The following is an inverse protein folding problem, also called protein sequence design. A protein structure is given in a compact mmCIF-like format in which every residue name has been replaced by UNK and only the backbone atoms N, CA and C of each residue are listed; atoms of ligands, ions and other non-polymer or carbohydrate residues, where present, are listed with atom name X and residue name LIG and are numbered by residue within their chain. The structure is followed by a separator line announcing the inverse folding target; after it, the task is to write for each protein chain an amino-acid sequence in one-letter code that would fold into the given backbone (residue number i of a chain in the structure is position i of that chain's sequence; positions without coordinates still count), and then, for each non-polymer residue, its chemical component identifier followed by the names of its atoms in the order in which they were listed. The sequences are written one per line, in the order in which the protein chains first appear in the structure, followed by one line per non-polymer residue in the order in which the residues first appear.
data_IF_919673688542
#
_entry.id   IF_919673688542
#
_cell.length_a   1.000
_cell.length_b   1.000
_cell.length_c   1.000
_cell.angle_alpha   90.00
_cell.angle_beta   90.00
_cell.angle_gamma   90.00
#
_symmetry.space_group_name_H-M   'P 1'
#
loop_
_entity.id
_entity.type
_entity.pdbx_description
1 polymer ?
#
# COMPACT_ATOMS: atom_id res chain seq x y z
N UNK A 1 -13.23 -0.59 -19.01
CA UNK A 1 -14.43 0.15 -18.41
C UNK A 1 -14.78 0.73 -18.16
N UNK A 2 -15.88 1.71 -18.32
CA UNK A 2 -16.77 2.61 -17.66
C UNK A 2 -15.78 3.27 -16.53
N UNK A 3 -15.88 4.71 -16.73
CA UNK A 3 -15.62 5.05 -15.89
C UNK A 3 -13.78 5.07 -15.27
N UNK A 4 -12.86 4.53 -16.20
CA UNK A 4 -11.72 4.09 -15.61
C UNK A 4 -10.70 5.07 -15.79
N UNK A 5 -10.75 6.21 -16.63
CA UNK A 5 -10.17 7.09 -16.77
C UNK A 5 -10.32 8.25 -15.19
N UNK A 6 -11.92 8.09 -14.26
CA UNK A 6 -11.62 8.59 -13.11
C UNK A 6 -10.89 7.78 -12.28
N UNK A 7 -10.67 6.70 -12.17
CA UNK A 7 -9.96 5.93 -11.26
C UNK A 7 -8.23 6.36 -11.24
N UNK A 8 -8.19 6.27 -12.43
CA UNK A 8 -7.01 6.35 -12.79
C UNK A 8 -6.52 8.25 -12.87
N UNK A 9 -7.62 9.15 -12.97
CA UNK A 9 -7.12 10.37 -12.69
C UNK A 9 -6.73 10.79 -10.99
N UNK A 10 -7.51 10.20 -10.21
CA UNK A 10 -7.51 10.11 -8.66
C UNK A 10 -6.30 9.54 -8.17
N UNK A 11 -5.76 7.77 -8.88
CA UNK A 11 -4.43 7.25 -8.48
C UNK A 11 -3.37 8.62 -8.84
N UNK A 12 -3.41 9.19 -9.96
CA UNK A 12 -2.46 10.09 -10.41
C UNK A 12 -2.18 11.58 -9.62
N UNK A 13 -3.76 12.12 -9.13
CA UNK A 13 -3.73 13.34 -8.70
C UNK A 13 -2.74 14.25 -7.80
N UNK A 14 -2.10 15.02 -8.05
CA UNK A 14 -1.47 15.73 -6.83
C UNK A 14 -1.72 15.67 -5.35
N UNK A 15 -3.23 15.56 -5.41
CA UNK A 15 -3.55 15.45 -3.73
C UNK A 15 -2.96 13.80 -3.03
N UNK A 16 -2.44 12.87 -4.31
CA UNK A 16 -1.90 11.66 -3.60
C UNK A 16 -0.38 11.75 -3.71
N UNK A 17 -0.02 12.25 -5.50
CA UNK A 17 1.78 12.69 -5.29
C UNK A 17 2.24 12.92 -4.61
N UNK A 18 1.76 14.22 -4.21
CA UNK A 18 2.59 15.35 -3.20
C UNK A 18 2.66 14.81 -2.01
N UNK A 19 2.15 14.32 -1.28
CA UNK A 19 2.34 13.44 0.20
C UNK A 19 3.18 12.72 -0.21
N UNK A 20 2.75 11.74 -1.41
CA UNK A 20 3.49 10.77 -1.17
C UNK A 20 5.68 10.80 -1.26
N UNK A 21 5.11 12.28 -2.25
CA UNK A 21 6.93 12.71 -2.75
C UNK A 21 7.42 13.20 -1.06
N UNK A 22 6.91 14.29 -0.63
CA UNK A 22 7.23 14.72 0.74
C UNK A 22 7.50 13.55 1.74
N UNK A 23 7.11 12.31 1.76
CA UNK A 23 6.66 10.95 2.21
C UNK A 23 8.57 10.42 2.47
N UNK A 24 9.00 10.31 0.88
CA UNK A 24 9.41 9.43 0.43
C UNK A 24 10.69 10.28 0.19
N UNK A 25 10.72 11.93 0.21
CA UNK A 25 11.96 12.49 0.37
C UNK A 25 12.50 12.62 -1.53
N UNK A 26 11.84 13.01 -1.87
CA UNK A 26 11.78 12.28 -3.70
C UNK A 26 10.70 13.21 -4.74
N UNK A 27 11.19 13.43 -6.02
CA UNK A 27 10.10 14.13 -7.08
C UNK A 27 9.35 13.25 -7.42
N UNK A 28 8.27 13.82 -8.01
CA UNK A 28 7.38 13.04 -8.55
C UNK A 28 8.08 12.48 -10.02
N UNK A 29 8.64 12.55 -10.88
CA UNK A 29 9.72 11.30 -11.74
C UNK A 29 10.74 11.21 -11.44
N UNK A 30 10.81 10.69 -10.01
CA UNK A 30 11.04 9.65 -9.51
C UNK A 30 10.06 8.23 -9.21
N UNK A 31 9.03 8.49 -9.05
CA UNK A 31 7.79 7.51 -8.89
C UNK A 31 7.86 6.37 -9.73
N UNK A 32 7.04 5.57 -9.52
CA UNK A 32 6.29 4.47 -10.26
C UNK A 32 5.10 3.82 -9.63
N UNK A 33 4.56 3.56 -10.35
CA UNK A 33 3.06 2.35 -10.05
C UNK A 33 3.00 1.22 -9.35
N UNK A 34 2.58 0.91 -8.46
CA UNK A 34 2.40 0.12 -7.77
C UNK A 34 1.02 -0.94 -7.63
N UNK A 35 0.45 -1.06 -6.22
CA UNK A 35 -1.17 -1.30 -6.46
C UNK A 35 -1.83 0.23 -6.65
N UNK A 36 -3.19 -0.34 -7.25
CA UNK A 36 -4.54 0.27 -6.81
C UNK A 36 -5.75 -0.74 -6.96
N UNK A 37 -6.26 -0.66 -5.62
CA UNK A 37 -7.67 -1.65 -5.46
C UNK A 37 -8.40 -0.86 -4.74
N UNK A 38 -9.77 -1.46 -5.17
CA UNK A 38 -10.89 -1.30 -4.36
C UNK A 38 -11.19 -1.93 -2.86
N UNK A 39 -10.74 -1.22 -1.89
CA UNK A 39 -11.57 -2.24 -0.71
C UNK A 39 -13.43 -2.39 -0.55
N UNK A 40 -13.85 -2.99 -0.60
CA UNK A 40 -15.71 -2.87 -0.52
C UNK A 40 -15.94 -3.74 0.97
N UNK A 41 -17.32 -3.13 0.73
CA UNK A 41 -17.99 -4.33 2.47
C UNK A 41 -17.97 -5.78 1.69
N UNK A 42 -17.48 -6.91 2.87
CA UNK A 42 -17.83 -8.11 2.86
C UNK A 42 -19.27 -8.46 3.03
N UNK A 43 -19.51 -9.64 2.21
CA UNK A 43 -20.95 -10.42 2.17
C UNK A 43 -20.96 -10.91 4.09
N UNK A 44 -20.58 -11.17 4.61
CA UNK A 44 -19.90 -11.61 6.36
C UNK A 44 -18.65 -10.68 6.69
N UNK A 45 -18.77 -10.86 8.43
CA UNK A 45 -17.83 -10.15 8.79
C UNK A 45 -16.73 -10.58 8.80
N UNK A 46 -15.36 -10.17 8.36
CA UNK A 46 -14.14 -10.31 7.61
C UNK A 46 -13.02 -9.84 8.64
N UNK A 47 -12.16 -10.39 9.37
CA UNK A 47 -10.80 -9.57 9.40
C UNK A 47 -9.61 -10.20 9.04
N UNK A 48 -8.67 -9.31 8.64
CA UNK A 48 -7.46 -9.75 8.56
C UNK A 48 -6.72 -10.30 9.78
N UNK A 49 -5.20 -10.68 10.05
CA UNK A 49 -4.39 -11.37 10.81
C UNK A 49 -3.90 -9.96 10.87
N UNK A 50 -3.13 -9.30 12.34
CA UNK A 50 -2.13 -8.64 12.74
C UNK A 50 -1.29 -8.48 11.77
N UNK A 51 -0.53 -7.96 11.06
CA UNK A 51 0.59 -8.09 9.91
C UNK A 51 1.59 -6.75 9.85
N UNK A 52 2.71 -7.16 9.18
CA UNK A 52 2.77 -5.62 8.54
C UNK A 52 3.69 -6.54 7.08
N UNK A 53 3.23 -5.55 6.61
CA UNK A 53 3.29 -5.82 4.79
C UNK A 53 4.45 -6.91 4.62
N UNK A 54 5.91 -6.62 5.06
CA UNK A 54 7.35 -6.72 4.67
C UNK A 54 7.82 -7.61 5.74
N UNK A 55 6.95 -7.59 6.87
CA UNK A 55 7.94 -8.60 7.98
C UNK A 55 6.63 -9.79 8.77
N UNK A 56 7.92 -10.80 8.51
CA UNK A 56 6.59 -11.70 8.87
C UNK A 56 6.31 -12.01 10.58
N UNK A 57 5.51 -12.58 10.82
CA UNK A 57 5.18 -12.46 12.40
C UNK A 57 6.25 -13.15 12.90
N UNK A 58 6.79 -13.77 12.44
CA UNK A 58 8.25 -15.17 12.97
C UNK A 58 9.15 -14.19 12.74
N UNK A 59 9.55 -12.96 12.13
CA UNK A 59 11.01 -12.13 12.43
C UNK A 59 11.58 -11.92 13.58
N UNK A 60 12.17 -12.29 14.27
CA UNK A 60 12.81 -12.17 15.45
C UNK A 60 13.06 -10.41 15.56
N UNK A 61 13.03 -9.61 16.91
CA UNK A 61 13.37 -8.19 17.19
C UNK A 61 14.13 -7.87 16.21
N UNK A 62 15.58 -8.51 16.42
CA UNK A 62 16.46 -7.40 15.31
C UNK A 62 16.29 -7.80 14.18
N UNK A 63 15.65 -8.88 13.47
CA UNK A 63 15.24 -8.67 11.64
C UNK A 63 14.24 -7.76 11.91
N UNK A 64 13.52 -7.59 12.55
CA UNK A 64 12.69 -6.56 12.78
C UNK A 64 12.98 -5.33 12.63
N UNK A 65 14.17 -4.83 13.44
CA UNK A 65 14.77 -3.57 13.37
C UNK A 65 15.34 -3.42 12.21
N UNK A 66 16.07 -4.61 11.99
CA UNK A 66 16.47 -4.56 10.13
C UNK A 66 16.82 -3.96 9.05
N UNK A 67 14.71 -4.44 9.57
CA UNK A 67 14.38 -4.00 8.14
C UNK A 67 13.09 -2.89 8.50
N UNK A 68 12.75 -2.72 9.36
CA UNK A 68 12.37 -1.21 10.44
C UNK A 68 12.90 -0.27 9.78
N UNK A 69 14.85 -0.31 9.61
CA UNK A 69 15.39 0.35 9.91
C UNK A 69 15.51 0.92 8.51
N UNK A 70 15.67 0.32 7.48
CA UNK A 70 16.21 0.55 5.91
C UNK A 70 14.85 2.12 5.50
N UNK A 71 15.68 2.68 4.66
CA UNK A 71 14.85 3.50 3.88
C UNK A 71 12.93 3.29 3.54
N UNK A 72 12.44 3.82 3.97
CA UNK A 72 11.16 3.56 3.04
C UNK A 72 10.77 4.07 1.56
N UNK A 73 10.42 2.99 0.89
CA UNK A 73 10.90 2.96 -0.14
C UNK A 73 9.37 3.15 -1.76
N UNK A 74 8.53 3.00 -0.74
CA UNK A 74 6.96 3.40 -0.76
C UNK A 74 6.05 3.93 0.41
N UNK A 75 5.02 4.39 -0.14
CA UNK A 75 3.96 4.89 0.78
C UNK A 75 2.69 4.41 0.14
N UNK A 76 1.61 4.08 1.50
CA UNK A 76 0.71 3.47 1.21
C UNK A 76 -0.57 4.41 1.75
N UNK A 77 -1.51 4.61 0.88
CA UNK A 77 -2.71 5.12 1.24
C UNK A 77 -4.02 4.41 1.31
N UNK A 78 -5.32 4.69 2.01
CA UNK A 78 -6.44 4.80 2.02
C UNK A 78 -7.27 6.11 1.92
N UNK A 79 -7.99 5.98 0.42
CA UNK A 79 -8.78 6.99 0.18
C UNK A 79 -10.44 6.75 0.14
N UNK A 80 -10.68 7.04 1.24
CA UNK A 80 -12.47 6.87 1.87
C UNK A 80 -13.07 7.39 1.04
N UNK A 81 -14.26 6.61 -0.18
CA UNK A 81 -15.37 6.74 -0.80
C UNK A 81 -16.74 6.91 0.06
N UNK A 82 -16.48 5.92 0.77
CA UNK A 82 -17.52 6.46 2.17
C UNK A 82 -16.76 6.10 3.68
N UNK A 83 -17.73 6.63 4.59
CA UNK A 83 -16.97 6.92 5.90
C UNK A 83 -16.96 5.48 6.08
N UNK A 84 -14.93 5.43 6.36
CA UNK A 84 -14.59 4.02 6.93
C UNK A 84 -13.63 4.12 8.16
N UNK A 85 -13.92 3.06 8.90
CA UNK A 85 -12.85 2.38 10.17
C UNK A 85 -12.58 1.13 10.28
N UNK A 86 -12.20 0.91 9.17
CA UNK A 86 -11.96 -0.57 9.20
C UNK A 86 -10.22 -0.87 9.15
N UNK A 87 -9.68 0.46 9.22
CA UNK A 87 -8.36 0.08 9.39
C UNK A 87 -7.89 0.23 10.89
N UNK A 88 -7.26 -0.86 11.34
CA UNK A 88 -6.63 -0.18 12.73
C UNK A 88 -5.33 -0.67 13.03
N UNK A 89 -4.18 -0.08 13.97
CA UNK A 89 -2.86 0.37 14.01
C UNK A 89 -2.59 0.23 15.07
N UNK A 90 -1.58 0.02 15.15
CA UNK A 90 -0.78 0.25 16.36
C UNK A 90 0.27 1.21 16.06
N UNK A 91 -0.20 2.67 16.45
CA UNK A 91 0.74 3.56 16.42
C UNK A 91 2.41 3.57 17.05
N UNK A 92 3.17 4.13 15.85
CA UNK A 92 4.99 4.28 16.29
C UNK A 92 5.52 2.87 15.95
N UNK A 93 4.47 1.52 15.68
CA UNK A 93 5.18 0.52 15.30
C UNK A 93 5.85 0.24 14.24
N UNK A 94 6.15 1.06 13.06
CA UNK A 94 6.65 1.12 12.21
C UNK A 94 7.90 1.39 12.73
N UNK A 95 8.45 2.15 13.82
CA UNK A 95 9.77 2.07 14.26
C UNK A 95 9.88 1.58 15.31
N UNK A 96 10.07 0.86 15.86
CA UNK A 96 10.20 -0.33 17.00
C UNK A 96 9.88 -1.90 16.33
N UNK A 97 10.82 -2.96 16.98
CA UNK A 97 10.28 -4.35 16.53
C UNK A 97 8.91 -4.29 17.86
N UNK A 98 8.31 -5.68 17.69
CA UNK A 98 6.89 -6.13 18.31
C UNK A 98 7.42 -6.07 19.61
N UNK A 99 6.19 -5.73 20.70
CA UNK A 99 6.61 -6.06 22.01
C UNK A 99 6.41 -7.50 22.58
N UNK A 100 6.60 -7.90 23.63
CA UNK A 100 6.17 -9.37 23.79
C UNK A 100 4.98 -9.31 24.04
N UNK A 101 4.06 -8.25 24.25
CA UNK A 101 2.64 -8.71 24.56
C UNK A 101 1.89 -8.67 22.79
N UNK A 102 2.57 -7.95 21.93
CA UNK A 102 2.36 -8.09 20.90
C UNK A 102 2.46 -8.83 19.94
N UNK A 103 3.82 -9.89 20.13
CA UNK A 103 4.16 -10.77 19.45
C UNK A 103 3.75 -12.09 20.21
N UNK A 104 3.35 -12.22 21.68
CA UNK A 104 2.23 -13.22 22.57
C UNK A 104 0.66 -13.26 22.49
N UNK A 105 0.32 -11.86 21.39
CA UNK A 105 -1.22 -12.00 20.64
C UNK A 105 -1.35 -13.03 19.90
N UNK A 106 -2.68 -13.54 19.50
CA UNK A 106 -3.23 -14.23 18.84
C UNK A 106 -2.92 -13.67 17.86
N UNK A 107 -3.12 -14.57 16.43
CA UNK A 107 -3.17 -13.53 14.93
C UNK A 107 -4.49 -12.55 14.75
N UNK A 108 -5.75 -12.94 15.30
CA UNK A 108 -6.51 -11.78 15.31
C UNK A 108 -7.15 -11.44 16.79
N UNK A 109 -6.28 -11.11 17.55
CA UNK A 109 -6.55 -10.43 19.26
C UNK A 109 -7.00 -9.04 18.65
N UNK A 110 -8.27 -8.96 19.56
CA UNK A 110 -9.37 -7.98 19.27
C UNK A 110 -8.71 -6.39 20.23
N UNK A 111 -7.93 -6.96 20.78
CA UNK A 111 -7.45 -6.02 22.29
C UNK A 111 -5.77 -6.10 22.34
N UNK A 112 -5.39 -5.43 21.11
CA UNK A 112 -4.21 -5.48 20.65
C UNK A 112 -3.28 -4.01 21.24
N UNK A 113 -2.73 -4.21 22.38
CA UNK A 113 -1.75 -2.95 23.42
C UNK A 113 -1.55 -1.86 22.47
N UNK A 114 -1.96 -0.68 22.97
CA UNK A 114 -1.94 0.49 22.21
C UNK A 114 -2.59 0.76 20.60
N UNK A 115 -3.71 -0.34 20.49
CA UNK A 115 -4.02 -0.51 19.07
C UNK A 115 -5.17 0.93 19.05
N UNK A 116 -5.22 1.81 17.73
CA UNK A 116 -6.14 2.88 17.44
C UNK A 116 -7.11 2.14 16.27
N UNK A 117 -8.28 2.85 15.93
CA UNK A 117 -9.35 2.64 14.97
C UNK A 117 -9.13 3.92 14.13
N UNK A 118 -8.26 3.80 12.98
CA UNK A 118 -8.89 5.00 12.24
C UNK A 118 -9.88 5.43 11.54
N UNK A 119 -10.38 6.33 12.26
CA UNK A 119 -11.56 7.04 11.46
C UNK A 119 -11.48 7.66 10.75
N UNK A 120 -11.82 7.95 9.25
CA UNK A 120 -11.87 8.35 8.39
C UNK A 120 -13.20 8.58 7.75
N UNK A 121 -13.98 10.14 7.21
CA UNK A 121 -14.76 10.52 6.66
C UNK A 121 -14.85 9.88 5.07
N UNK A 122 -15.75 10.22 4.48
CA UNK A 122 -16.09 10.40 3.32
C UNK A 122 -14.82 11.64 2.13
N UNK A 123 -14.02 10.95 1.35
CA UNK A 123 -13.26 12.06 0.89
C UNK A 123 -11.87 12.17 1.82
N UNK A 124 -11.60 11.60 3.25
CA UNK A 124 -10.66 11.24 4.13
C UNK A 124 -9.07 10.57 3.14
N UNK A 125 -7.68 11.08 3.28
CA UNK A 125 -6.90 10.01 3.09
C UNK A 125 -6.01 10.01 3.94
N UNK A 126 -5.79 8.22 4.36
CA UNK A 126 -4.61 8.41 5.45
C UNK A 126 -3.69 7.97 4.59
N UNK A 127 -2.24 8.36 5.17
CA UNK A 127 -1.05 7.83 4.35
C UNK A 127 -0.42 7.09 5.46
N UNK A 128 0.45 6.08 5.14
CA UNK A 128 0.89 5.29 6.38
C UNK A 128 2.03 4.00 5.58
N UNK A 129 2.83 4.14 6.95
CA UNK A 129 3.93 3.15 6.66
C UNK A 129 3.27 1.28 6.59
N UNK A 130 3.40 0.97 5.45
CA UNK A 130 3.15 -0.33 5.30
C UNK A 130 3.85 -1.32 6.56
N UNK A 131 4.81 -1.23 6.96
CA UNK A 131 5.35 -1.86 7.82
C UNK A 131 4.39 -1.38 9.82
N UNK A 132 4.09 -0.54 9.53
CA UNK A 132 3.03 -0.41 10.93
C UNK A 132 2.26 -1.49 11.30
N UNK A 133 2.27 -2.00 12.29
CA UNK A 133 1.58 -3.20 12.84
C UNK A 133 -0.07 -2.92 12.87
N UNK A 134 -0.61 -3.73 11.67
CA UNK A 134 -1.93 -3.40 10.97
C UNK A 134 -2.70 -4.66 11.18
N UNK A 135 -4.08 -4.30 10.94
CA UNK A 135 -4.93 -4.66 10.56
C UNK A 135 -6.44 -4.37 9.61
N UNK A 136 -6.82 -5.23 8.95
CA UNK A 136 -8.41 -4.85 8.68
C UNK A 136 -9.61 -5.03 8.93
N UNK A 137 -10.36 -4.73 9.40
CA UNK A 137 -11.86 -4.93 10.51
C UNK A 137 -13.09 -5.13 9.79
N UNK A 138 -14.28 -5.83 8.86
CA UNK A 138 -14.86 -5.70 7.96
C UNK A 138 -16.13 -5.77 8.77
N UNK A 139 -16.93 -5.33 8.94
CA UNK A 139 -18.73 -5.57 9.45
C UNK A 139 -19.32 -5.90 8.16
N UNK A 140 -20.10 -6.57 7.83
CA UNK A 140 -20.84 -7.02 7.10
C UNK A 140 -22.46 -6.16 6.64
N UNK A 141 -22.40 -5.22 7.58
CA UNK A 141 -23.49 -4.23 8.35
C UNK A 141 -22.98 -2.78 7.73
N UNK A 142 -22.03 -2.58 7.60
CA UNK A 142 -21.43 -1.09 7.61
C UNK A 142 -20.76 -1.17 5.87
N UNK A 143 -21.63 0.14 4.76
CA UNK A 143 -21.41 0.25 3.73
C UNK A 143 -20.02 0.84 4.00
N UNK A 144 -19.01 -0.04 2.63
CA UNK A 144 -17.81 0.42 2.25
C UNK A 144 -17.35 0.51 1.39
N UNK A 145 -16.40 1.53 0.68
CA UNK A 145 -15.74 1.57 -0.48
C UNK A 145 -14.42 2.61 -0.32
N UNK A 146 -13.51 2.00 -0.48
CA UNK A 146 -12.13 2.44 -0.17
C UNK A 146 -11.06 2.16 -1.33
N UNK A 147 -10.52 3.20 -1.85
CA UNK A 147 -9.21 3.56 -2.80
C UNK A 147 -7.98 3.11 -2.18
N UNK A 148 -7.45 1.88 -1.97
CA UNK A 148 -6.25 1.16 -1.46
C UNK A 148 -4.84 1.61 -2.55
N UNK A 149 -4.07 2.59 -1.92
CA UNK A 149 -3.23 2.51 -3.15
C UNK A 149 -1.65 2.23 -2.37
N UNK A 150 -0.78 2.09 -3.79
CA UNK A 150 0.60 2.55 -2.95
C UNK A 150 1.36 3.57 -4.41
N UNK A 151 2.41 3.93 -4.26
CA UNK A 151 3.36 4.43 -4.84
C UNK A 151 4.87 4.69 -4.50
N UNK A 152 5.81 4.00 -5.23
CA UNK A 152 7.29 4.23 -4.47
C UNK A 152 8.02 4.60 -5.84
N UNK A 153 9.33 4.93 -5.37
CA UNK A 153 10.51 4.77 -6.31
C UNK A 153 11.07 3.80 -7.29
N UNK A 154 11.85 3.98 -7.96
CA UNK A 154 12.97 2.57 -8.62
C UNK A 154 13.71 2.44 -6.87
N UNK A 155 13.74 1.18 -6.56
CA UNK A 155 14.72 1.05 -5.36
C UNK A 155 15.74 0.27 -5.96
N UNK A 156 17.24 0.48 -5.31
CA UNK A 156 18.13 -0.63 -5.61
C UNK A 156 17.72 -1.66 -4.78
N UNK A 157 17.61 -2.82 -5.69
CA UNK A 157 17.87 -4.39 -5.35
C UNK A 157 16.66 -5.15 -5.65
N UNK A 158 16.61 -6.45 -6.03
CA UNK A 158 16.23 -7.28 -6.06
C UNK A 158 14.66 -7.82 -5.56
N UNK A 159 14.87 -7.45 -4.37
CA UNK A 159 13.74 -7.40 -3.40
C UNK A 159 12.74 -6.32 -3.53
N UNK A 160 12.90 -5.36 -4.08
CA UNK A 160 12.04 -4.20 -4.24
C UNK A 160 11.30 -4.57 -5.57
N UNK A 161 12.30 -4.90 -6.73
CA UNK A 161 11.39 -5.57 -8.05
C UNK A 161 10.35 -6.76 -7.51
N UNK A 162 10.88 -7.75 -6.75
CA UNK A 162 9.67 -8.81 -5.84
C UNK A 162 8.80 -8.20 -5.83
N UNK A 163 8.70 -6.99 -4.99
CA UNK A 163 7.22 -6.22 -4.08
C UNK A 163 6.40 -5.70 -5.25
N UNK A 164 7.11 -5.44 -5.97
CA UNK A 164 6.27 -4.64 -7.34
C UNK A 164 5.75 -5.32 -7.98
N UNK A 165 6.41 -6.31 -8.56
CA UNK A 165 6.38 -7.15 -9.44
C UNK A 165 5.44 -8.71 -9.38
N UNK A 166 5.20 -8.95 -7.81
CA UNK A 166 4.44 -9.76 -7.91
C UNK A 166 2.39 -9.91 -8.10
N UNK A 167 2.01 -8.70 -8.24
CA UNK A 167 1.24 -8.10 -8.87
C UNK A 167 0.59 -8.50 -10.28
N UNK A 168 1.58 -9.23 -10.67
CA UNK A 168 1.37 -9.73 -12.78
C UNK A 168 1.77 -8.35 -13.08
N UNK A 169 2.26 -7.42 -12.97
CA UNK A 169 2.50 -6.15 -13.09
C UNK A 169 3.00 -5.95 -14.83
N UNK A 170 4.27 -7.12 -15.05
CA UNK A 170 4.21 -7.06 -16.66
C UNK A 170 3.43 -7.63 -17.15
N UNK A 171 2.20 -8.47 -17.18
CA UNK A 171 1.37 -8.69 -17.76
C UNK A 171 0.11 -7.85 -18.34
N UNK A 172 0.06 -6.38 -17.32
CA UNK A 172 -1.05 -5.61 -17.75
C UNK A 172 -1.12 -4.20 -17.67
N UNK A 173 0.47 -3.62 -17.03
CA UNK A 173 1.27 -2.43 -17.19
C UNK A 173 1.33 -1.92 -18.57
N UNK A 174 1.51 -2.85 -19.41
CA UNK A 174 1.56 -2.18 -21.33
C UNK A 174 -0.25 -2.00 -21.73
N UNK A 175 -1.17 -2.68 -20.82
CA UNK A 175 -1.94 -2.81 -21.56
C UNK A 175 -3.21 -1.65 -20.78
N UNK A 176 -2.42 -0.46 -19.80
CA UNK A 176 -3.10 0.83 -19.20
C UNK A 176 -3.29 1.50 -20.32
N UNK A 177 -4.45 2.34 -20.23
CA UNK A 177 -5.13 3.33 -21.79
C UNK A 177 -4.83 4.82 -20.12
N UNK A 178 -4.04 5.38 -20.55
CA UNK A 178 -3.96 6.91 -20.34
C UNK A 178 -4.65 8.03 -21.07
N UNK A 179 -4.82 7.61 -22.54
CA UNK A 179 -5.64 8.70 -23.37
C UNK A 179 -6.49 9.45 -22.54
N UNK A 180 -7.38 9.37 -21.81
CA UNK A 180 -8.27 10.13 -21.27
C UNK A 180 -8.22 11.05 -20.27
N UNK A 181 -6.75 11.40 -19.46
CA UNK A 181 -6.04 11.64 -18.61
C UNK A 181 -5.77 13.43 -19.27
N UNK A 182 -5.91 14.34 -18.39
CA UNK A 182 -5.84 15.32 -18.95
C UNK A 182 -3.80 15.31 -18.99
N UNK A 183 -3.41 16.49 -19.94
CA UNK A 183 -1.95 16.37 -19.88
C UNK A 183 -1.10 16.21 -19.05
N UNK A 184 -1.02 16.72 -18.31
CA UNK A 184 0.32 16.86 -17.02
C UNK A 184 -0.39 15.97 -16.45
N UNK A 185 -1.21 15.19 -16.07
CA UNK A 185 -1.38 13.56 -15.07
C UNK A 185 -1.51 12.89 -16.01
N UNK A 186 -1.17 12.62 -17.63
CA UNK A 186 -1.11 11.78 -18.35
C UNK A 186 0.29 11.12 -18.53
N UNK A 187 1.30 12.36 -18.56
CA UNK A 187 2.58 12.74 -18.76
C UNK A 187 3.17 12.07 -17.41
N UNK A 188 2.50 12.13 -16.52
CA UNK A 188 2.83 11.82 -14.96
C UNK A 188 2.91 10.07 -15.28
N UNK A 189 1.75 9.69 -15.84
CA UNK A 189 1.53 8.31 -15.73
C UNK A 189 1.87 7.55 -16.69
N UNK A 190 2.16 8.10 -17.56
CA UNK A 190 3.01 7.34 -19.01
C UNK A 190 4.68 7.49 -17.98
N UNK A 191 5.37 8.18 -17.78
CA UNK A 191 6.45 8.62 -16.76
C UNK A 191 6.53 7.13 -15.99
N UNK A 192 5.73 7.30 -15.24
CA UNK A 192 5.42 6.07 -14.11
C UNK A 192 5.46 4.98 -14.29
N UNK A 193 4.73 4.42 -15.87
CA UNK A 193 4.50 3.50 -16.07
C UNK A 193 5.81 3.05 -17.10
N UNK A 194 6.46 3.54 -17.63
CA UNK A 194 7.13 3.75 -18.18
C UNK A 194 8.87 3.07 -17.45
N UNK A 195 8.92 3.69 -15.97
CA UNK A 195 9.58 3.45 -15.05
C UNK A 195 9.48 1.69 -14.65
N UNK A 196 8.27 1.64 -14.23
CA UNK A 196 8.04 0.51 -13.44
C UNK A 196 8.42 -0.74 -14.75
N UNK A 197 7.90 -0.56 -16.27
CA UNK A 197 8.65 -1.55 -17.50
C UNK A 197 9.74 -1.60 -17.78
N UNK A 198 10.68 -0.82 -17.47
CA UNK A 198 12.43 -0.62 -17.38
C UNK A 198 12.49 -1.23 -15.59
N UNK A 199 12.02 -1.65 -14.83
CA UNK A 199 12.37 -2.33 -13.90
C UNK A 199 12.18 -3.87 -14.09
N UNK A 200 10.82 -4.29 -14.51
CA UNK A 200 10.55 -5.37 -14.89
C UNK A 200 11.39 -6.02 -16.06
N UNK A 201 11.85 -4.87 -17.17
CA UNK A 201 12.84 -5.50 -18.00
C UNK A 201 13.93 -6.06 -17.31
N UNK A 202 14.57 -5.54 -16.69
CA UNK A 202 15.81 -6.15 -15.84
C UNK A 202 15.78 -6.84 -14.71
N UNK A 203 14.90 -7.53 -14.43
CA UNK A 203 14.44 -8.41 -13.47
C UNK A 203 13.74 -9.35 -13.68
N UNK A 204 13.69 -10.31 -14.60
CA UNK A 204 12.76 -10.97 -15.16
C UNK A 204 12.31 -12.12 -14.16
N UNK A 205 13.09 -12.59 -13.29
CA UNK A 205 13.17 -14.06 -12.12
C UNK A 205 13.01 -13.22 -10.71
N UNK A 206 11.42 -12.62 -10.56
CA UNK A 206 11.48 -12.27 -8.99
C UNK A 206 10.46 -13.44 -8.78
N UNK A 207 10.54 -13.98 -7.85
CA UNK A 207 9.74 -14.92 -7.13
C UNK A 207 8.44 -14.36 -6.09
N UNK A 208 7.63 -15.46 -5.47
CA UNK A 208 6.73 -14.43 -4.71
C UNK A 208 7.26 -14.22 -2.85
N UNK A 209 6.54 -13.01 -2.52
CA UNK A 209 7.45 -12.59 -1.31
C UNK A 209 6.72 -13.73 -0.02
N UNK A 210 5.01 -13.87 -0.28
CA UNK A 210 4.66 -14.87 0.50
C UNK A 210 3.91 -16.17 0.10
N UNK A 211 4.18 -17.45 0.88
CA UNK A 211 3.37 -18.51 0.57
C UNK A 211 2.18 -18.42 0.99
N UNK A 212 1.07 -18.21 0.67
CA UNK A 212 -0.36 -18.62 1.41
C UNK A 212 -0.45 -18.92 3.36
#
# INVERSE_FOLDING_TARGET
MPDHALFASSYFAHTVVDPVTELLGVVPDELVMELYNLLIRPDADFALRWHRDDIPPTATADEEMARLGQKAWHAQWNLALFDDCSLVVVPGSHKRARTAEERAAEPWEDNMPGQEVVQMRAGDVVFYNNNILHRGVYSRDVERMTLHGSMGVVGHGKERARNVLQHGVGGWVQKCDFSGLEEGVRERAEGMRQRLVDMGSVNRDVGFAQED
#
